data_IF_229572841665
#
_entry.id   IF_229572841665
#
_cell.length_a   1.000
_cell.length_b   1.000
_cell.length_c   1.000
_cell.angle_alpha   90.00
_cell.angle_beta   90.00
_cell.angle_gamma   90.00
#
_symmetry.space_group_name_H-M   'P 1'
#
loop_
_entity.id
_entity.type
_entity.pdbx_description
1 polymer ?
#
# COMPACT_ATOMS: atom_id res chain seq x y z
N UNK A 1 5.41 16.66 81.94
CA UNK A 1 4.78 17.98 81.28
C UNK A 1 4.18 17.72 80.26
N UNK A 2 2.91 17.97 79.96
CA UNK A 2 2.53 18.03 78.99
C UNK A 2 3.07 17.85 77.17
N UNK A 3 2.31 17.16 76.83
CA UNK A 3 0.99 16.88 76.02
C UNK A 3 0.65 17.82 75.04
N UNK A 4 -0.16 16.97 73.98
CA UNK A 4 -0.45 17.31 72.47
C UNK A 4 -0.13 16.28 71.32
N UNK A 5 -0.62 15.39 70.54
CA UNK A 5 -2.09 14.91 70.04
C UNK A 5 -2.31 16.04 69.62
N UNK A 6 -2.10 15.57 67.85
CA UNK A 6 -3.50 15.34 67.16
C UNK A 6 -2.79 14.51 65.76
N UNK A 7 -3.76 13.20 65.88
CA UNK A 7 -4.34 12.87 64.58
C UNK A 7 -4.37 12.96 63.21
N UNK A 8 -4.29 12.34 62.25
CA UNK A 8 -4.51 10.78 62.34
C UNK A 8 -5.19 10.88 60.44
N UNK A 9 -4.71 10.20 59.88
CA UNK A 9 -5.56 9.82 58.38
C UNK A 9 -4.27 8.80 57.85
N UNK A 10 -4.99 7.44 58.80
CA UNK A 10 -4.35 6.14 57.99
C UNK A 10 -5.62 6.19 56.61
N UNK A 11 -5.53 6.43 55.95
CA UNK A 11 -6.01 5.61 54.71
C UNK A 11 -5.41 4.39 53.94
N UNK A 12 -6.30 3.19 54.84
CA UNK A 12 -6.29 1.87 54.64
C UNK A 12 -6.97 1.53 53.96
N UNK A 13 -7.20 1.65 52.65
CA UNK A 13 -7.75 1.02 51.00
C UNK A 13 -7.03 0.14 50.69
N UNK A 14 -6.60 -0.88 51.02
CA UNK A 14 -6.28 -2.04 50.22
C UNK A 14 -7.10 -2.27 49.57
N UNK A 15 -6.86 -2.17 48.04
CA UNK A 15 -7.11 -2.40 46.47
C UNK A 15 -6.42 -3.62 45.71
N UNK A 16 -6.83 -4.83 44.91
CA UNK A 16 -6.78 -5.32 45.07
C UNK A 16 -6.05 -4.99 43.10
N UNK A 17 -5.21 -4.40 43.31
CA UNK A 17 -4.24 -4.09 42.05
C UNK A 17 -2.54 -3.86 42.24
N UNK A 18 -2.37 -4.99 42.43
CA UNK A 18 -0.82 -4.78 42.91
C UNK A 18 -0.15 -4.00 41.18
N UNK A 19 0.22 -3.17 42.01
CA UNK A 19 0.85 -1.96 41.10
C UNK A 19 2.27 -2.78 39.72
N UNK A 20 1.46 -3.26 38.62
CA UNK A 20 2.18 -3.81 37.65
C UNK A 20 3.82 -2.63 37.68
N UNK A 21 4.39 -3.34 38.21
CA UNK A 21 5.95 -2.92 38.02
C UNK A 21 5.79 -2.44 36.17
N UNK A 22 6.08 -0.90 35.70
CA UNK A 22 6.33 -1.44 34.11
C UNK A 22 7.51 -1.96 33.46
N UNK A 23 7.16 -2.45 32.70
CA UNK A 23 8.09 -3.71 32.17
C UNK A 23 9.09 -2.19 31.42
N UNK A 24 10.38 -2.16 32.33
CA UNK A 24 11.46 -1.31 31.60
C UNK A 24 11.99 -2.45 30.36
N UNK A 25 12.14 -1.62 29.35
CA UNK A 25 13.13 -2.54 28.32
C UNK A 25 14.26 -2.67 28.52
N UNK A 26 14.80 -4.21 28.14
CA UNK A 26 16.14 -4.90 28.27
C UNK A 26 17.25 -3.99 28.21
N UNK A 27 17.24 -3.08 27.08
CA UNK A 27 17.79 -2.21 26.07
C UNK A 27 16.93 -1.16 25.84
N UNK A 28 18.29 -0.32 25.96
CA UNK A 28 17.68 1.19 25.47
C UNK A 28 17.69 1.53 23.89
N UNK A 29 16.70 2.16 23.63
CA UNK A 29 16.44 2.49 22.51
C UNK A 29 17.74 3.78 21.80
N UNK A 30 18.35 2.69 20.68
CA UNK A 30 20.06 3.68 20.40
C UNK A 30 19.61 4.17 18.65
N UNK A 31 19.77 5.37 18.56
CA UNK A 31 19.58 5.74 17.37
C UNK A 31 20.14 4.93 15.88
N UNK A 32 21.33 3.99 16.04
CA UNK A 32 21.15 2.69 15.62
C UNK A 32 20.22 1.76 15.23
N UNK A 33 19.36 1.89 16.16
CA UNK A 33 17.40 0.86 16.05
C UNK A 33 16.89 1.86 14.94
N UNK A 34 17.46 2.76 14.76
CA UNK A 34 15.97 3.73 13.75
C UNK A 34 16.67 3.03 12.23
N UNK A 35 15.09 2.83 11.47
CA UNK A 35 15.39 2.46 10.01
C UNK A 35 15.98 3.93 8.71
N UNK A 36 17.25 2.43 8.61
CA UNK A 36 18.10 3.50 7.61
C UNK A 36 17.62 3.26 6.48
N UNK A 37 17.14 1.91 5.75
CA UNK A 37 16.45 2.11 4.38
C UNK A 37 15.19 1.36 4.49
N UNK A 38 14.69 0.95 3.13
CA UNK A 38 13.20 0.76 2.85
C UNK A 38 12.50 -0.78 3.73
N UNK A 39 13.53 -1.42 3.43
CA UNK A 39 13.57 -2.83 4.36
C UNK A 39 13.72 -2.54 5.58
N UNK A 40 14.45 -1.54 6.59
CA UNK A 40 14.03 -1.52 8.15
C UNK A 40 13.22 -1.08 8.20
N UNK A 41 12.16 0.37 7.33
CA UNK A 41 11.44 0.61 7.79
C UNK A 41 10.32 -0.53 7.60
N UNK A 42 9.81 -1.22 6.56
CA UNK A 42 9.15 -2.50 6.64
C UNK A 42 9.36 -3.73 8.07
N UNK A 43 10.81 -3.59 8.20
CA UNK A 43 10.52 -4.25 9.72
C UNK A 43 10.04 -3.70 11.22
N UNK A 44 10.53 -2.05 11.09
CA UNK A 44 9.93 -1.45 12.36
C UNK A 44 8.92 -1.57 12.21
N UNK A 45 7.75 -1.57 11.01
CA UNK A 45 6.30 -1.32 11.12
C UNK A 45 6.06 -2.30 11.37
N UNK A 46 6.14 -3.73 11.22
CA UNK A 46 6.00 -4.81 11.30
C UNK A 46 6.06 -5.42 12.92
N UNK A 47 6.86 -5.18 13.60
CA UNK A 47 7.28 -5.09 15.12
C UNK A 47 6.02 -4.16 15.93
N UNK A 48 6.49 -2.94 15.81
CA UNK A 48 6.18 -2.32 16.24
C UNK A 48 4.45 -1.33 16.04
N UNK A 49 4.10 -1.54 15.02
CA UNK A 49 2.84 -1.31 14.55
C UNK A 49 2.21 -2.46 14.17
N UNK A 50 1.82 -3.56 14.46
CA UNK A 50 1.36 -4.47 14.15
C UNK A 50 -0.21 -4.55 14.32
N UNK A 51 -0.64 -4.04 15.94
CA UNK A 51 -1.80 -3.98 15.60
C UNK A 51 -2.73 -2.83 14.69
N UNK A 52 -1.97 -1.92 14.36
CA UNK A 52 -2.85 -1.23 13.55
C UNK A 52 -2.42 -1.65 11.66
N UNK A 53 -1.81 -2.40 11.84
CA UNK A 53 -1.96 -3.56 10.29
C UNK A 53 -3.12 -4.56 10.42
N UNK A 54 -3.20 -5.02 11.76
CA UNK A 54 -4.21 -5.65 11.82
C UNK A 54 -5.75 -4.94 12.08
N UNK A 55 -5.92 -3.79 12.05
CA UNK A 55 -6.97 -2.73 12.20
C UNK A 55 -7.14 -2.75 10.70
N UNK A 56 -6.28 -2.42 10.13
CA UNK A 56 -6.42 -2.37 8.73
C UNK A 56 -6.43 -3.64 7.77
N UNK A 57 -6.28 -4.49 8.32
CA UNK A 57 -6.53 -5.91 7.41
C UNK A 57 -8.18 -6.21 8.08
N UNK A 58 -8.51 -5.92 9.15
CA UNK A 58 -9.81 -5.80 9.30
C UNK A 58 -10.70 -5.22 8.34
N UNK A 59 -10.92 -4.19 8.57
CA UNK A 59 -11.22 -2.98 7.12
C UNK A 59 -11.52 -3.31 6.07
N UNK A 60 -9.89 -4.16 5.24
CA UNK A 60 -10.09 -4.40 3.94
C UNK A 60 -10.78 -5.89 3.54
N UNK A 61 -10.55 -6.51 4.77
CA UNK A 61 -11.46 -7.55 5.23
C UNK A 61 -13.13 -7.38 4.71
N UNK A 62 -13.61 -6.36 5.39
CA UNK A 62 -14.75 -5.82 5.50
C UNK A 62 -15.18 -5.31 4.06
N UNK A 63 -14.36 -4.42 3.71
CA UNK A 63 -14.36 -4.10 2.02
C UNK A 63 -14.39 -4.58 0.97
N UNK A 64 -13.42 -6.02 1.11
CA UNK A 64 -13.68 -7.11 -0.04
C UNK A 64 -14.85 -8.03 0.13
N UNK A 65 -15.85 -8.36 1.40
CA UNK A 65 -16.52 -9.16 1.87
C UNK A 65 -17.78 -9.27 0.46
N UNK A 66 -18.15 -8.38 0.02
CA UNK A 66 -18.99 -8.34 -1.29
C UNK A 66 -18.50 -9.00 -2.52
N UNK A 67 -17.05 -8.54 -3.06
CA UNK A 67 -16.19 -9.10 -3.89
C UNK A 67 -15.83 -11.06 -3.27
N UNK A 68 -15.69 -11.23 -2.34
CA UNK A 68 -15.53 -12.66 -1.92
C UNK A 68 -16.87 -13.77 -1.71
N UNK A 69 -18.20 -12.91 -1.57
CA UNK A 69 -19.48 -13.28 -1.49
C UNK A 69 -19.93 -13.44 -2.76
N UNK A 70 -20.05 -12.77 -4.06
CA UNK A 70 -20.19 -12.98 -5.46
C UNK A 70 -19.31 -13.92 -6.11
N UNK A 71 -17.92 -14.55 -5.63
CA UNK A 71 -17.10 -15.13 -5.97
C UNK A 71 -17.84 -16.45 -5.39
N UNK A 72 -17.98 -16.62 -4.18
CA UNK A 72 -18.95 -17.86 -3.53
C UNK A 72 -19.71 -18.22 -4.14
N UNK A 73 -21.08 -17.44 -4.34
CA UNK A 73 -21.94 -17.60 -5.16
C UNK A 73 -22.35 -17.78 -6.19
N UNK A 74 -21.42 -17.86 -7.15
CA UNK A 74 -20.99 -17.48 -8.71
C UNK A 74 -20.57 -19.23 -8.87
N UNK A 75 -19.67 -19.57 -7.49
CA UNK A 75 -18.90 -21.00 -7.94
C UNK A 75 -19.97 -21.83 -7.18
N UNK A 76 -20.74 -21.55 -6.79
CA UNK A 76 -21.67 -22.34 -5.91
C UNK A 76 -22.91 -22.58 -7.31
N UNK A 77 -23.36 -21.58 -7.96
CA UNK A 77 -24.22 -21.75 -8.69
C UNK A 77 -23.48 -23.11 -10.11
N UNK A 78 -22.48 -22.12 -10.39
CA UNK A 78 -21.78 -23.52 -11.67
C UNK A 78 -21.63 -24.58 -11.51
N UNK A 79 -21.18 -24.68 -9.64
CA UNK A 79 -21.48 -26.21 -9.55
C UNK A 79 -22.40 -27.30 -9.19
N UNK A 80 -23.66 -26.34 -8.95
CA UNK A 80 -25.36 -26.88 -9.18
C UNK A 80 -25.83 -27.08 -10.52
N UNK A 81 -25.46 -26.60 -11.53
CA UNK A 81 -25.72 -26.51 -12.83
C UNK A 81 -25.00 -28.01 -13.32
N UNK A 82 -23.16 -27.69 -13.05
CA UNK A 82 -22.53 -29.08 -13.29
C UNK A 82 -23.27 -30.13 -12.39
N UNK A 83 -23.89 -30.27 -11.01
CA UNK A 83 -24.93 -31.51 -10.80
C UNK A 83 -26.14 -31.59 -11.57
N UNK A 84 -26.96 -30.93 -11.76
CA UNK A 84 -28.21 -31.21 -12.68
C UNK A 84 -27.12 -32.06 -14.38
N UNK A 85 -26.41 -31.20 -14.72
CA UNK A 85 -25.86 -32.15 -16.00
C UNK A 85 -24.99 -33.37 -16.06
N UNK A 86 -24.75 -33.99 -14.43
CA UNK A 86 -24.22 -35.39 -13.74
C UNK A 86 -25.80 -36.03 -13.65
N UNK A 87 -26.39 -35.06 -12.94
CA UNK A 87 -27.66 -36.40 -13.12
C UNK A 87 -28.58 -36.63 -13.81
N UNK A 88 -28.39 -36.17 -15.36
CA UNK A 88 -28.73 -36.33 -16.85
C UNK A 88 -29.84 -35.33 -17.43
N UNK A 89 -30.29 -34.25 -16.22
CA UNK A 89 -31.66 -33.25 -16.40
C UNK A 89 -31.06 -32.66 -17.50
N UNK A 90 -29.93 -32.19 -17.91
CA UNK A 90 -29.59 -30.64 -18.52
C UNK A 90 -28.49 -32.00 -19.67
N UNK A 91 -28.74 -31.59 -21.10
CA UNK A 91 -27.38 -32.10 -22.18
C UNK A 91 -25.81 -31.53 -21.55
N UNK A 92 -24.96 -31.80 -22.54
CA UNK A 92 -23.54 -31.37 -22.04
C UNK A 92 -23.67 -29.74 -22.46
N UNK A 93 -24.37 -29.08 -23.72
CA UNK A 93 -24.58 -28.49 -24.33
C UNK A 93 -25.27 -27.03 -23.84
N UNK A 94 -26.20 -27.45 -22.89
CA UNK A 94 -26.98 -26.54 -22.01
C UNK A 94 -26.71 -26.56 -20.90
N UNK A 95 -25.55 -27.33 -20.71
CA UNK A 95 -24.92 -26.89 -19.12
C UNK A 95 -23.91 -26.00 -19.08
N UNK A 96 -22.96 -26.25 -20.72
CA UNK A 96 -21.85 -25.15 -20.82
C UNK A 96 -22.44 -23.65 -21.27
N UNK A 97 -23.64 -23.48 -21.89
CA UNK A 97 -24.35 -22.48 -22.04
C UNK A 97 -24.46 -21.81 -21.04
N UNK A 98 -24.98 -22.15 -19.62
CA UNK A 98 -25.83 -21.78 -18.55
C UNK A 98 -24.22 -20.99 -17.55
N UNK A 99 -23.28 -22.39 -17.57
CA UNK A 99 -22.38 -21.85 -16.52
C UNK A 99 -21.43 -20.58 -17.30
N UNK A 100 -21.47 -20.42 -18.79
CA UNK A 100 -20.72 -19.26 -19.16
C UNK A 100 -21.82 -18.37 -19.01
N UNK A 101 -22.77 -18.35 -19.10
CA UNK A 101 -23.53 -17.05 -18.97
C UNK A 101 -23.61 -16.77 -17.20
N UNK A 102 -23.45 -18.09 -16.55
CA UNK A 102 -23.48 -17.39 -15.09
C UNK A 102 -22.20 -16.97 -15.03
N UNK A 103 -21.07 -17.20 -15.56
CA UNK A 103 -19.76 -16.66 -14.73
C UNK A 103 -19.64 -15.56 -15.41
N UNK A 104 -20.29 -15.13 -16.76
CA UNK A 104 -20.37 -13.59 -17.18
C UNK A 104 -21.60 -12.73 -16.44
N UNK A 105 -22.52 -13.50 -15.95
CA UNK A 105 -23.41 -12.62 -15.02
C UNK A 105 -22.73 -12.25 -13.35
N UNK A 106 -21.89 -12.94 -12.82
CA UNK A 106 -21.19 -13.13 -12.09
C UNK A 106 -19.77 -12.18 -12.06
N UNK A 107 -19.19 -12.48 -13.30
CA UNK A 107 -17.97 -11.42 -13.68
C UNK A 107 -18.10 -9.83 -13.52
N UNK A 108 -19.58 -9.38 -14.35
CA UNK A 108 -20.32 -8.16 -14.07
C UNK A 108 -20.38 -7.58 -12.95
N UNK A 109 -21.07 -8.62 -12.32
CA UNK A 109 -21.05 -8.09 -10.78
C UNK A 109 -20.00 -7.86 -10.19
N UNK A 110 -19.23 -8.60 -9.80
CA UNK A 110 -17.70 -8.44 -9.42
C UNK A 110 -17.32 -6.87 -9.46
N UNK A 111 -17.73 -6.44 -10.23
CA UNK A 111 -16.98 -5.12 -10.68
C UNK A 111 -17.62 -3.90 -9.86
N UNK A 112 -18.99 -4.33 -9.60
CA UNK A 112 -19.59 -3.69 -8.32
C UNK A 112 -18.61 -3.99 -7.04
N UNK A 113 -18.28 -5.13 -6.65
CA UNK A 113 -18.01 -5.39 -5.66
C UNK A 113 -15.95 -5.09 -5.57
N UNK A 114 -15.32 -4.80 -6.64
CA UNK A 114 -14.01 -4.04 -6.88
C UNK A 114 -14.16 -2.71 -6.53
N UNK A 115 -15.03 -1.94 -7.04
CA UNK A 115 -15.21 -0.77 -6.81
C UNK A 115 -15.56 -0.67 -4.99
N UNK A 116 -16.21 -0.81 -4.47
CA UNK A 116 -16.60 -1.37 -3.08
C UNK A 116 -15.18 -1.34 -2.46
N UNK A 117 -14.39 -2.80 -2.73
CA UNK A 117 -13.06 -2.73 -2.45
C UNK A 117 -12.16 -2.04 -2.89
N UNK A 118 -11.87 -1.06 -3.48
CA UNK A 118 -11.01 0.08 -3.94
C UNK A 118 -11.42 1.35 -2.29
N UNK A 119 -12.24 1.18 -1.58
CA UNK A 119 -12.74 2.29 -1.07
C UNK A 119 -11.81 2.10 0.27
N UNK A 120 -12.01 0.57 0.81
CA UNK A 120 -11.23 -0.03 1.74
C UNK A 120 -9.12 0.21 1.45
N UNK A 121 -8.99 0.11 -0.11
CA UNK A 121 -7.44 0.11 0.06
C UNK A 121 -7.30 1.89 -0.34
N UNK A 122 -8.11 2.63 -0.66
CA UNK A 122 -7.99 3.78 -0.69
C UNK A 122 -7.54 4.54 0.80
N UNK A 123 -8.74 4.51 2.02
CA UNK A 123 -8.26 4.57 2.80
C UNK A 123 -7.15 3.99 3.94
N UNK A 124 -6.72 2.76 3.57
CA UNK A 124 -5.67 1.93 3.76
C UNK A 124 -4.07 2.55 2.93
N UNK A 125 -4.37 2.76 2.01
CA UNK A 125 -2.82 3.12 1.40
C UNK A 125 -2.81 4.96 2.11
N UNK A 126 -3.37 5.84 2.41
CA UNK A 126 -3.43 6.65 3.60
C UNK A 126 -2.80 6.54 4.53
N UNK A 127 -3.39 5.60 5.46
CA UNK A 127 -2.89 5.33 6.42
C UNK A 127 -1.22 4.40 6.61
N UNK A 128 -1.11 3.65 5.64
CA UNK A 128 0.02 2.77 5.63
C UNK A 128 1.02 3.97 5.10
N UNK A 129 1.08 5.19 3.77
CA UNK A 129 1.68 6.07 3.98
C UNK A 129 2.20 6.95 5.08
N UNK A 130 0.94 7.22 5.94
CA UNK A 130 1.40 7.98 7.30
C UNK A 130 2.59 6.96 8.31
N UNK A 131 2.14 5.89 8.57
CA UNK A 131 3.07 4.85 8.80
C UNK A 131 4.39 4.72 8.60
N UNK A 132 4.44 4.39 7.54
CA UNK A 132 5.92 4.60 6.43
C UNK A 132 6.69 5.83 6.44
N UNK A 133 5.76 6.84 6.97
CA UNK A 133 6.54 8.27 6.80
C UNK A 133 6.66 9.06 8.02
N UNK A 134 6.68 7.89 8.98
CA UNK A 134 6.83 7.98 10.82
C UNK A 134 5.73 9.32 11.20
N UNK A 135 4.86 9.78 10.56
CA UNK A 135 3.76 10.77 10.53
C UNK A 135 3.13 10.48 11.79
N UNK A 136 2.31 11.67 12.27
CA UNK A 136 1.60 11.75 13.25
C UNK A 136 0.18 10.50 12.49
N UNK A 137 -0.20 9.47 13.08
CA UNK A 137 -1.54 8.70 12.97
C UNK A 137 -2.79 8.74 13.78
N UNK A 138 -3.79 9.75 12.89
CA UNK A 138 -5.12 9.84 13.30
C UNK A 138 -6.41 8.61 12.46
N UNK A 139 -5.70 7.23 13.09
CA UNK A 139 -6.25 6.23 12.43
C UNK A 139 -7.50 6.30 11.65
N UNK A 140 -8.64 6.84 12.16
CA UNK A 140 -9.81 6.91 11.25
C UNK A 140 -10.16 7.87 10.66
N UNK A 141 -9.37 8.92 11.07
CA UNK A 141 -9.59 9.85 10.41
C UNK A 141 -8.75 10.19 9.21
N UNK A 142 -7.47 9.67 9.05
CA UNK A 142 -6.44 9.22 7.84
C UNK A 142 -7.35 8.38 6.74
N UNK A 143 -7.77 7.39 7.28
CA UNK A 143 -8.66 6.20 6.44
C UNK A 143 -9.67 7.31 5.73
N UNK A 144 -10.64 7.76 6.50
CA UNK A 144 -12.18 8.52 5.68
C UNK A 144 -11.32 9.39 4.68
N UNK A 145 -10.32 10.35 5.16
CA UNK A 145 -9.45 11.33 4.42
C UNK A 145 -8.66 10.95 2.78
N UNK A 146 -8.26 9.69 3.24
CA UNK A 146 -7.65 8.80 2.05
C UNK A 146 -9.07 8.32 1.10
N UNK A 147 -10.16 8.14 1.60
CA UNK A 147 -11.14 7.87 0.64
C UNK A 147 -11.94 9.07 0.28
N UNK A 148 -11.97 10.35 0.79
CA UNK A 148 -12.11 11.51 -0.30
C UNK A 148 -11.44 11.93 -0.87
N UNK A 149 -9.80 12.15 -0.77
CA UNK A 149 -8.96 12.11 -1.79
C UNK A 149 -8.50 11.74 -2.43
N UNK A 150 -8.32 10.52 -2.97
CA UNK A 150 -7.79 9.13 -3.41
C UNK A 150 -9.30 8.43 -3.86
N UNK A 151 -10.25 8.08 -3.33
CA UNK A 151 -11.24 7.07 -3.43
C UNK A 151 -12.03 7.11 -5.11
N UNK A 152 -11.65 8.59 -5.83
CA UNK A 152 -12.21 8.27 -7.11
C UNK A 152 -11.21 8.13 -7.82
N UNK A 153 -10.00 7.95 -7.63
CA UNK A 153 -8.89 7.22 -8.60
C UNK A 153 -9.16 5.63 -8.20
N UNK A 154 -8.89 6.17 -6.75
CA UNK A 154 -8.73 3.93 -7.21
C UNK A 154 -10.33 3.57 -7.67
N UNK A 155 -11.43 4.11 -7.43
CA UNK A 155 -12.94 3.58 -7.47
C UNK A 155 -12.30 3.09 -9.36
N UNK A 156 -11.81 4.12 -10.41
CA UNK A 156 -11.63 3.84 -11.28
C UNK A 156 -10.76 2.97 -12.18
N UNK A 157 -9.40 3.07 -11.73
CA UNK A 157 -8.87 1.94 -11.41
C UNK A 157 -9.30 0.58 -11.07
N UNK A 158 -9.74 0.10 -10.18
CA UNK A 158 -10.25 -1.11 -10.20
C UNK A 158 -11.99 -1.27 -10.89
N UNK A 159 -12.43 -0.19 -11.25
CA UNK A 159 -13.26 -0.67 -12.49
C UNK A 159 -12.63 -1.18 -13.65
N UNK A 160 -11.62 -0.39 -14.01
CA UNK A 160 -11.08 -1.07 -14.74
C UNK A 160 -10.46 -1.73 -15.27
N UNK A 161 -9.64 -2.18 -13.84
CA UNK A 161 -9.53 -4.06 -13.61
C UNK A 161 -10.80 -4.70 -13.88
N UNK A 162 -11.87 -4.96 -13.00
CA UNK A 162 -13.10 -5.21 -13.13
C UNK A 162 -13.58 -5.53 -14.70
N UNK A 163 -13.40 -4.62 -15.35
CA UNK A 163 -13.55 -4.46 -16.81
C UNK A 163 -13.09 -5.66 -17.59
N UNK A 164 -11.60 -5.45 -17.53
CA UNK A 164 -10.50 -5.80 -17.76
C UNK A 164 -10.56 -7.84 -17.36
N UNK A 165 -10.95 -8.25 -15.94
CA UNK A 165 -11.58 -9.42 -16.02
C UNK A 165 -12.72 -9.80 -16.19
N UNK A 166 -13.34 -9.02 -17.10
CA UNK A 166 -14.68 -9.27 -17.30
C UNK A 166 -14.46 -9.63 -18.61
N UNK A 167 -13.64 -9.24 -19.48
CA UNK A 167 -13.07 -9.67 -21.08
C UNK A 167 -12.67 -10.80 -21.08
N UNK A 168 -11.55 -11.45 -19.82
CA UNK A 168 -11.26 -12.56 -20.25
C UNK A 168 -12.14 -13.42 -20.14
N UNK A 169 -13.17 -13.56 -18.52
CA UNK A 169 -14.36 -14.33 -18.39
C UNK A 169 -15.16 -14.66 -20.04
N UNK A 170 -15.25 -13.31 -20.38
CA UNK A 170 -16.15 -13.06 -21.52
C UNK A 170 -15.73 -13.98 -22.71
N UNK A 171 -14.56 -14.18 -22.99
CA UNK A 171 -13.73 -14.78 -24.21
C UNK A 171 -13.19 -15.92 -23.50
N UNK A 172 -13.09 -16.62 -22.48
CA UNK A 172 -12.99 -17.85 -22.09
C UNK A 172 -14.19 -18.51 -22.18
N UNK A 173 -15.44 -18.00 -22.00
CA UNK A 173 -17.01 -18.39 -22.45
C UNK A 173 -17.05 -18.91 -24.21
N UNK A 174 -16.44 -17.82 -24.83
CA UNK A 174 -16.46 -17.89 -26.12
C UNK A 174 -15.79 -18.65 -26.93
N UNK A 175 -15.02 -19.86 -25.97
CA UNK A 175 -14.00 -20.76 -26.38
C UNK A 175 -13.25 -20.13 -26.92
N UNK A 176 -12.75 -19.18 -27.09
CA UNK A 176 -11.78 -18.49 -27.79
C UNK A 176 -10.46 -18.16 -26.57
N UNK A 177 -9.98 -19.78 -26.45
CA UNK A 177 -8.66 -19.37 -25.88
C UNK A 177 -7.23 -18.20 -26.42
N UNK A 178 -7.41 -18.30 -27.77
CA UNK A 178 -6.63 -17.15 -27.80
C UNK A 178 -6.49 -15.98 -26.90
N UNK A 179 -7.49 -15.26 -27.48
CA UNK A 179 -8.19 -13.71 -27.13
C UNK A 179 -8.26 -14.07 -25.28
N UNK A 180 -8.76 -14.90 -24.46
CA UNK A 180 -8.39 -15.55 -23.31
C UNK A 180 -7.13 -15.26 -22.54
N UNK A 181 -6.11 -15.88 -23.12
CA UNK A 181 -4.72 -15.75 -22.97
C UNK A 181 -4.39 -14.34 -23.44
N UNK A 182 -4.65 -13.27 -24.15
CA UNK A 182 -4.11 -12.42 -24.44
C UNK A 182 -4.82 -11.08 -23.27
N UNK A 183 -6.22 -11.58 -23.08
CA UNK A 183 -6.80 -10.58 -22.23
C UNK A 183 -6.24 -10.56 -20.90
N UNK A 184 -6.16 -11.74 -20.54
CA UNK A 184 -5.50 -12.47 -18.68
C UNK A 184 -4.00 -11.46 -19.48
N UNK A 185 -2.83 -11.91 -19.81
CA UNK A 185 -1.95 -11.53 -20.29
C UNK A 185 -1.57 -10.04 -20.20
N UNK A 186 -2.28 -9.42 -20.64
CA UNK A 186 -2.56 -7.75 -21.18
C UNK A 186 -2.66 -7.22 -19.52
N UNK A 187 -3.75 -7.91 -18.82
CA UNK A 187 -4.86 -7.65 -17.41
C UNK A 187 -3.07 -7.99 -16.50
N UNK A 188 -2.83 -8.97 -16.11
CA UNK A 188 -2.11 -9.10 -15.11
C UNK A 188 -0.70 -8.76 -15.57
N UNK A 189 -0.08 -8.92 -16.75
CA UNK A 189 1.22 -8.29 -16.96
C UNK A 189 1.57 -6.88 -17.37
N UNK A 190 0.32 -5.69 -18.07
CA UNK A 190 0.57 -4.85 -18.00
C UNK A 190 -0.73 -3.52 -17.42
N UNK A 191 -1.48 -3.95 -17.26
CA UNK A 191 -2.59 -3.10 -16.42
C UNK A 191 -2.56 -3.19 -15.77
N UNK A 192 -2.07 -4.07 -14.77
CA UNK A 192 -2.27 -4.18 -13.33
C UNK A 192 -0.66 -3.87 -12.86
N UNK A 193 0.31 -3.72 -13.23
CA UNK A 193 1.57 -3.34 -12.60
C UNK A 193 1.33 -1.83 -12.89
N UNK A 194 1.25 -1.44 -14.08
CA UNK A 194 0.93 0.26 -14.08
C UNK A 194 0.01 1.01 -13.43
N UNK A 195 -1.20 0.32 -13.45
CA UNK A 195 -2.17 0.80 -12.18
C UNK A 195 -1.56 1.01 -10.94
N UNK A 196 -0.87 0.12 -10.58
CA UNK A 196 -0.88 -0.45 -8.58
C UNK A 196 0.86 1.21 -8.80
N UNK A 197 1.11 1.48 -10.05
CA UNK A 197 1.71 2.69 -9.96
C UNK A 197 1.49 3.66 -9.38
N UNK A 198 0.09 4.05 -10.67
CA UNK A 198 -1.05 4.78 -10.61
C UNK A 198 -1.05 5.34 -9.24
N UNK A 199 -1.88 4.46 -8.77
CA UNK A 199 -2.50 4.37 -7.34
C UNK A 199 -1.77 5.05 -6.15
N UNK A 200 0.11 4.44 -6.32
CA UNK A 200 1.12 4.71 -5.25
C UNK A 200 1.28 6.33 -5.44
N UNK A 201 1.12 6.65 -7.01
CA UNK A 201 1.71 7.83 -7.10
C UNK A 201 0.81 8.75 -6.61
N UNK A 202 -0.60 8.35 -6.94
CA UNK A 202 -1.34 9.45 -6.07
C UNK A 202 -1.65 9.60 -5.11
N UNK A 203 -1.15 8.84 -3.97
CA UNK A 203 -0.90 8.81 -2.42
C UNK A 203 -0.09 10.13 -2.01
N UNK A 204 1.07 10.11 -2.83
CA UNK A 204 1.78 11.28 -3.25
C UNK A 204 2.00 12.45 -3.10
N UNK A 205 1.67 12.47 -4.59
CA UNK A 205 1.50 13.76 -5.41
C UNK A 205 -0.37 13.94 -6.01
N UNK A 206 -0.59 15.04 -5.95
CA UNK A 206 -1.56 16.21 -6.39
C UNK A 206 -1.82 16.21 -7.64
N UNK A 207 -1.18 14.76 -8.55
CA UNK A 207 -1.21 15.13 -10.14
C UNK A 207 -2.75 14.67 -10.44
N UNK A 208 -3.08 14.98 -11.79
CA UNK A 208 -4.49 14.81 -12.24
C UNK A 208 -4.37 13.31 -13.07
N UNK A 209 -5.40 12.67 -13.27
CA UNK A 209 -5.95 11.64 -13.42
C UNK A 209 -5.19 10.60 -14.89
N UNK A 210 -4.88 11.29 -15.86
CA UNK A 210 -4.06 11.43 -17.21
C UNK A 210 -2.87 11.41 -16.89
N UNK A 211 -2.42 12.03 -16.01
CA UNK A 211 -0.65 12.15 -15.66
C UNK A 211 -0.47 10.55 -15.14
N UNK A 212 -1.10 10.70 -13.63
CA UNK A 212 -0.42 9.59 -12.78
C UNK A 212 -0.81 7.99 -13.74
N UNK A 213 -1.66 8.08 -14.38
CA UNK A 213 -1.85 7.16 -16.06
C UNK A 213 -1.07 6.79 -16.42
N UNK A 214 -0.13 7.83 -17.26
CA UNK A 214 0.81 7.76 -18.06
C UNK A 214 2.28 7.66 -17.33
N UNK A 215 2.21 8.30 -15.96
CA UNK A 215 3.28 7.93 -14.85
C UNK A 215 3.43 7.14 -14.32
N UNK A 216 2.16 6.05 -14.02
CA UNK A 216 2.58 4.59 -13.44
C UNK A 216 2.88 3.64 -14.95
N UNK A 217 2.41 4.03 -16.08
CA UNK A 217 2.71 3.30 -17.00
C UNK A 217 4.53 3.08 -17.18
N UNK A 218 4.71 4.77 -17.31
CA UNK A 218 6.24 4.82 -17.52
C UNK A 218 7.13 4.10 -16.49
N UNK A 219 6.58 4.36 -15.23
CA UNK A 219 7.54 3.98 -14.18
C UNK A 219 7.48 2.38 -14.44
N UNK A 220 6.13 1.48 -14.73
CA UNK A 220 5.94 0.08 -14.77
C UNK A 220 7.43 -0.42 -15.69
N UNK A 221 7.22 0.34 -17.21
CA UNK A 221 7.79 -0.18 -18.09
C UNK A 221 9.31 0.08 -18.00
N UNK A 222 10.21 1.13 -17.34
CA UNK A 222 11.58 1.56 -17.25
C UNK A 222 11.86 0.48 -15.80
N UNK A 223 10.64 -0.47 -14.98
CA UNK A 223 11.09 -1.20 -13.75
C UNK A 223 10.86 -2.47 -14.08
N UNK A 224 10.52 -2.91 -15.57
CA UNK A 224 9.35 -4.18 -15.81
C UNK A 224 9.27 -5.50 -14.98
N UNK A 225 10.81 -6.21 -15.08
CA UNK A 225 10.86 -7.02 -14.28
C UNK A 225 11.00 -6.98 -12.56
N UNK A 226 11.56 -5.98 -12.42
CA UNK A 226 11.08 -5.68 -10.85
C UNK A 226 9.88 -5.35 -10.60
N UNK A 227 9.61 -4.80 -11.40
CA UNK A 227 7.63 -4.47 -10.80
C UNK A 227 7.06 -6.20 -10.88
N UNK A 228 7.11 -6.66 -11.69
CA UNK A 228 6.31 -8.00 -11.65
C UNK A 228 7.08 -8.69 -10.43
N UNK A 229 8.03 -9.02 -10.37
CA UNK A 229 8.98 -9.62 -8.90
C UNK A 229 8.06 -9.25 -7.42
N UNK A 230 8.32 -7.72 -7.82
CA UNK A 230 7.97 -7.23 -6.32
C UNK A 230 6.48 -7.18 -6.42
N UNK A 231 5.31 -7.48 -7.52
CA UNK A 231 4.20 -7.58 -7.31
C UNK A 231 3.70 -9.25 -6.96
N UNK A 232 4.63 -10.21 -7.26
CA UNK A 232 4.45 -11.74 -7.26
C UNK A 232 5.03 -11.74 -5.29
N UNK A 233 5.76 -11.09 -5.08
CA UNK A 233 6.19 -11.04 -3.53
C UNK A 233 5.04 -10.36 -2.70
N UNK A 234 5.20 -9.46 -2.80
CA UNK A 234 3.88 -8.57 -2.28
C UNK A 234 2.78 -9.45 -2.13
N UNK A 235 2.31 -9.79 -3.40
CA UNK A 235 0.58 -10.51 -3.21
C UNK A 235 0.81 -12.23 -3.56
N UNK A 236 2.28 -12.83 -3.28
CA UNK A 236 2.19 -14.29 -2.82
C UNK A 236 1.49 -15.27 -2.38
N UNK A 237 0.91 -14.83 -1.44
CA UNK A 237 -0.49 -15.38 -0.74
C UNK A 237 -1.69 -15.77 -1.61
N UNK A 238 -2.09 -14.66 -2.34
CA UNK A 238 -3.44 -14.48 -3.31
C UNK A 238 -2.64 -15.26 -5.03
N UNK A 239 -1.60 -15.20 -4.87
CA UNK A 239 -1.09 -15.80 -6.33
C UNK A 239 -0.97 -17.25 -6.21
N UNK A 240 -0.52 -17.95 -4.47
CA UNK A 240 -0.68 -19.39 -4.06
C UNK A 240 -2.29 -19.84 -4.74
N UNK A 241 -3.16 -19.27 -4.22
CA UNK A 241 -4.48 -19.59 -4.44
C UNK A 241 -4.63 -19.96 -5.59
N UNK A 242 -4.35 -19.62 -7.03
CA UNK A 242 -4.02 -20.03 -8.31
C UNK A 242 -3.60 -21.48 -8.54
N UNK A 243 -2.17 -21.40 -7.94
CA UNK A 243 -1.65 -22.51 -7.89
C UNK A 243 -2.12 -23.83 -7.52
N UNK A 244 -2.63 -23.76 -6.44
CA UNK A 244 -3.65 -24.59 -5.20
C UNK A 244 -4.78 -24.89 -5.86
N UNK A 245 -5.31 -24.09 -6.81
CA UNK A 245 -6.66 -24.83 -7.75
C UNK A 245 -6.10 -25.21 -9.00
N UNK A 246 -4.98 -24.85 -9.49
CA UNK A 246 -4.16 -25.40 -10.53
C UNK A 246 -3.95 -27.04 -10.25
N UNK A 247 -3.81 -27.31 -9.29
CA UNK A 247 -3.15 -28.82 -8.43
C UNK A 247 -4.49 -29.48 -8.13
N UNK A 248 -5.70 -28.72 -8.05
CA UNK A 248 -6.73 -29.50 -7.19
C UNK A 248 -6.64 -29.65 -5.56
N UNK A 249 -6.15 -28.64 -5.24
CA UNK A 249 -5.20 -29.29 -3.78
C UNK A 249 -6.39 -28.59 -2.72
N UNK A 250 -7.35 -27.82 -2.80
CA UNK A 250 -8.41 -27.99 -2.06
C UNK A 250 -9.55 -27.31 -2.68
N UNK A 251 -10.72 -27.40 -1.54
CA UNK A 251 -12.05 -28.02 -1.72
C UNK A 251 -12.88 -26.59 -1.49
N UNK A 252 -13.93 -26.25 -1.59
CA UNK A 252 -14.52 -25.15 -1.97
C UNK A 252 -14.22 -23.82 -0.04
N UNK A 253 -14.81 -24.93 1.18
CA UNK A 253 -14.66 -24.37 2.01
C UNK A 253 -13.09 -23.84 2.75
N UNK A 254 -12.09 -24.61 1.98
CA UNK A 254 -10.63 -23.86 2.27
C UNK A 254 -10.63 -23.19 1.58
N UNK A 255 -10.80 -22.94 0.08
CA UNK A 255 -11.12 -22.03 -1.02
C UNK A 255 -10.70 -20.68 0.07
N UNK A 256 -12.20 -20.69 0.20
CA UNK A 256 -12.55 -19.07 0.82
C UNK A 256 -12.33 -19.09 2.32
N UNK A 257 -11.99 -19.74 3.06
CA UNK A 257 -10.84 -19.60 4.39
C UNK A 257 -9.49 -19.12 4.43
N UNK A 258 -9.18 -19.63 3.33
CA UNK A 258 -7.80 -19.32 2.82
C UNK A 258 -7.92 -17.64 2.24
N UNK A 259 -8.69 -17.31 1.52
CA UNK A 259 -8.84 -15.91 0.97
C UNK A 259 -9.36 -15.17 2.56
N UNK A 260 -9.90 -15.62 3.29
CA UNK A 260 -10.52 -14.65 4.27
C UNK A 260 -8.97 -14.54 4.83
N UNK A 261 -8.36 -15.08 5.59
CA UNK A 261 -7.17 -15.15 6.46
C UNK A 261 -6.19 -14.23 5.33
N UNK A 262 -5.65 -14.69 4.08
CA UNK A 262 -5.13 -14.15 3.39
C UNK A 262 -5.46 -12.55 2.97
N UNK A 263 -6.48 -12.36 2.89
CA UNK A 263 -6.97 -10.50 2.84
C UNK A 263 -6.89 -10.05 4.55
N UNK A 264 -6.89 -11.06 5.59
CA UNK A 264 -7.01 -10.03 7.14
C UNK A 264 -5.92 -9.69 7.08
N UNK A 265 -4.80 -10.88 7.04
CA UNK A 265 -3.41 -10.93 7.65
C UNK A 265 -2.55 -10.19 6.53
N UNK A 266 -2.37 -10.71 5.30
CA UNK A 266 -1.15 -11.11 4.12
C UNK A 266 -1.62 -9.51 3.39
N UNK A 267 -2.69 -9.16 3.18
CA UNK A 267 -3.14 -8.21 2.03
C UNK A 267 -2.81 -6.55 2.21
N UNK A 268 -2.95 -5.71 3.97
CA UNK A 268 -1.55 -4.81 4.58
C UNK A 268 -0.25 -5.29 4.43
N UNK A 269 0.12 -6.25 4.53
CA UNK A 269 1.02 -6.33 4.31
C UNK A 269 1.99 -5.99 2.73
N UNK A 270 1.00 -6.71 1.80
CA UNK A 270 1.20 -6.23 0.20
C UNK A 270 1.33 -5.40 -0.22
N UNK A 271 -0.18 -4.42 0.37
CA UNK A 271 -0.01 -2.84 0.04
C UNK A 271 1.07 -2.41 0.53
N UNK A 272 1.37 -2.45 1.76
CA UNK A 272 2.88 -1.63 2.32
C UNK A 272 3.96 -2.14 1.74
N UNK A 273 4.26 -3.38 1.49
CA UNK A 273 5.90 -4.03 0.46
C UNK A 273 5.20 -3.20 -0.99
N UNK A 274 4.51 -2.70 -1.34
CA UNK A 274 4.32 -2.12 -2.76
C UNK A 274 4.50 -1.00 -2.72
N UNK A 275 4.08 -0.11 -1.62
CA UNK A 275 4.17 1.37 -1.23
C UNK A 275 5.39 1.96 -1.06
N UNK A 276 5.95 1.22 -0.22
CA UNK A 276 7.82 0.98 0.28
C UNK A 276 8.64 0.86 -0.69
N UNK A 277 8.05 -0.25 -2.40
CA UNK A 277 8.70 -0.37 -3.27
C UNK A 277 8.56 1.14 -4.25
N UNK A 278 7.37 1.42 -4.40
CA UNK A 278 7.32 2.46 -5.08
C UNK A 278 7.69 3.48 -5.29
N UNK A 279 7.45 3.96 -3.51
CA UNK A 279 8.49 4.98 -3.06
C UNK A 279 10.02 4.72 -3.00
N UNK A 280 10.36 3.67 -3.28
CA UNK A 280 11.91 3.53 -3.62
C UNK A 280 12.13 3.61 -5.26
N UNK A 281 11.34 3.67 -5.78
CA UNK A 281 11.18 4.25 -7.62
C UNK A 281 11.01 5.41 -7.84
N UNK A 282 9.95 6.23 -6.73
CA UNK A 282 10.02 7.78 -7.11
C UNK A 282 11.08 8.72 -6.51
N UNK A 283 11.92 7.80 -5.01
CA UNK A 283 12.76 8.75 -4.76
C UNK A 283 13.95 8.98 -5.95
N UNK A 284 14.10 7.71 -6.11
CA UNK A 284 15.37 7.68 -7.71
C UNK A 284 14.73 8.50 -8.36
N UNK A 285 13.60 8.64 -8.98
CA UNK A 285 13.31 9.29 -10.56
C UNK A 285 12.20 10.60 -10.29
N UNK A 286 12.05 10.93 -9.10
CA UNK A 286 11.05 12.05 -9.02
C UNK A 286 11.83 12.84 -7.65
N UNK A 287 11.90 12.62 -6.82
CA UNK A 287 11.77 13.57 -5.21
C UNK A 287 13.20 13.52 -5.46
N UNK A 288 14.21 13.34 -5.88
CA UNK A 288 15.63 13.19 -5.72
C UNK A 288 15.91 14.80 -6.59
N UNK A 289 15.10 14.75 -7.65
CA UNK A 289 15.19 16.18 -8.80
C UNK A 289 14.18 17.39 -8.06
N UNK A 290 13.03 17.16 -8.06
CA UNK A 290 11.59 17.62 -8.05
C UNK A 290 11.12 18.05 -6.51
N UNK A 291 11.33 17.07 -5.56
CA UNK A 291 10.78 16.58 -3.97
C UNK A 291 11.84 16.48 -2.73
N UNK A 292 12.65 17.79 -2.96
CA UNK A 292 13.70 16.91 -2.13
C UNK A 292 13.62 17.02 -0.83
N UNK A 293 12.03 17.27 -0.63
CA UNK A 293 12.02 17.57 1.20
C UNK A 293 11.11 16.34 1.62
N UNK A 294 10.88 15.40 0.43
CA UNK A 294 9.97 13.83 0.72
C UNK A 294 10.71 12.89 0.84
N UNK A 295 12.22 13.39 0.07
CA UNK A 295 13.73 12.27 -0.01
C UNK A 295 13.89 11.10 0.77
N UNK A 296 13.66 10.10 0.83
CA UNK A 296 14.52 9.32 1.76
C UNK A 296 13.58 9.36 3.23
N UNK A 297 12.25 10.08 2.82
CA UNK A 297 11.16 10.26 3.94
C UNK A 297 10.66 8.75 4.93
N UNK A 298 11.00 8.67 6.14
CA UNK A 298 10.58 7.86 7.10
C UNK A 298 12.29 6.95 7.27
N UNK A 299 12.99 7.44 6.89
CA UNK A 299 14.61 7.55 7.65
C UNK A 299 15.29 8.03 8.66
N UNK A 300 15.72 7.88 9.02
CA UNK A 300 17.06 8.63 9.90
C UNK A 300 18.63 8.52 10.01
N UNK A 301 18.64 9.87 9.61
CA UNK A 301 20.12 9.82 9.47
C UNK A 301 20.91 8.52 9.47
N UNK A 302 21.92 8.44 9.14
CA UNK A 302 23.09 7.82 9.95
C UNK A 302 24.32 8.32 10.47
N UNK A 303 24.78 8.62 11.91
CA UNK A 303 25.30 10.04 12.26
C UNK A 303 26.48 10.32 11.21
N UNK A 304 26.95 9.57 10.49
CA UNK A 304 27.63 10.02 9.28
C UNK A 304 27.44 10.54 8.21
N UNK A 305 26.24 10.81 8.05
CA UNK A 305 25.48 11.35 6.51
C UNK A 305 25.08 13.17 7.25
N UNK A 306 24.37 12.66 8.79
CA UNK A 306 24.16 14.08 9.36
C UNK A 306 25.89 14.96 9.42
N UNK A 307 26.58 14.58 9.77
CA UNK A 307 28.02 15.06 9.32
C UNK A 307 28.47 16.02 8.01
N UNK A 308 27.92 15.15 6.91
CA UNK A 308 28.61 15.45 5.94
C UNK A 308 27.32 16.50 5.05
N UNK A 309 26.04 16.32 6.08
CA UNK A 309 25.41 17.41 5.70
C UNK A 309 25.73 18.35 6.19
N UNK A 310 25.81 18.71 7.80
CA UNK A 310 26.09 19.72 8.33
C UNK A 310 27.40 20.25 7.71
N UNK A 311 28.68 19.79 7.30
CA UNK A 311 29.77 20.35 6.00
C UNK A 311 29.12 20.87 4.95
N UNK A 312 28.36 19.98 4.23
CA UNK A 312 27.92 20.74 3.06
C UNK A 312 27.22 21.63 2.94
N UNK A 313 25.89 21.99 3.74
CA UNK A 313 25.27 23.18 4.34
C UNK A 313 26.41 24.70 4.80
N UNK A 314 27.56 23.53 5.42
CA UNK A 314 28.27 24.85 6.21
C UNK A 314 29.20 25.55 4.71
N UNK A 315 29.81 24.59 3.85
CA UNK A 315 30.38 24.62 2.64
C UNK A 315 29.57 25.78 1.55
N UNK A 316 28.33 25.41 1.68
CA UNK A 316 27.56 26.84 1.05
C UNK A 316 27.17 28.05 1.07
N UNK A 317 27.14 28.22 2.65
CA UNK A 317 27.19 29.22 3.42
C UNK A 317 28.14 30.13 3.15
N UNK A 318 29.98 28.93 3.22
CA UNK A 318 31.44 29.91 2.87
C UNK A 318 31.22 30.24 1.32
N UNK A 319 30.74 29.54 0.58
CA UNK A 319 30.68 29.93 -0.92
C UNK A 319 29.70 31.28 -0.97
N UNK A 320 28.46 31.27 -0.12
CA UNK A 320 27.87 32.87 -0.60
C UNK A 320 28.37 33.61 0.10
N UNK A 321 29.61 33.53 1.23
CA UNK A 321 29.94 34.44 1.90
C UNK A 321 30.98 35.32 1.11
N UNK A 322 32.16 34.24 0.28
CA UNK A 322 33.19 34.39 -0.51
C UNK A 322 32.65 35.50 -1.61
N UNK A 323 31.41 34.88 -2.19
CA UNK A 323 31.28 35.37 -3.60
C UNK A 323 30.46 36.99 -3.13
N UNK A 324 30.11 37.33 -2.11
CA UNK A 324 29.36 38.71 -1.80
C UNK A 324 30.91 39.39 -0.98
N UNK A 325 32.32 38.82 -0.44
CA UNK A 325 32.66 39.87 -0.33
C UNK A 325 33.63 40.08 -1.65
N UNK A 326 33.48 38.83 -2.67
CA UNK A 326 34.19 39.35 -3.78
C UNK A 326 33.50 40.46 -4.87
N UNK A 327 32.74 40.49 -4.83
CA UNK A 327 31.61 41.33 -5.06
C UNK A 327 31.85 42.74 -4.72
N UNK A 328 31.98 42.86 -3.16
CA UNK A 328 31.69 43.96 -2.52
C UNK A 328 33.38 44.44 -2.45
N UNK A 329 34.70 43.72 -2.57
CA UNK A 329 35.94 44.42 -3.38
C UNK A 329 35.73 45.22 -4.34
N UNK A 330 34.96 44.44 -5.60
CA UNK A 330 35.18 44.81 -7.09
C UNK A 330 34.52 46.09 -6.99
N UNK A 331 33.06 46.30 -6.06
CA UNK A 331 32.80 48.00 -5.94
C UNK A 331 33.23 48.76 -5.80
N UNK A 332 34.30 48.44 -4.38
CA UNK A 332 34.94 49.77 -4.04
C UNK A 332 36.17 50.07 -5.17
N UNK A 333 36.90 48.82 -5.65
CA UNK A 333 37.75 49.24 -7.31
C UNK A 333 36.93 50.45 -7.75
N UNK A 334 35.98 50.09 -8.47
CA UNK A 334 35.50 50.56 -9.55
C UNK A 334 35.59 51.95 -8.75
N UNK A 335 34.12 52.15 -7.80
CA UNK A 335 34.09 53.45 -6.95
C UNK A 335 35.58 53.90 -6.63
N UNK A 336 36.49 53.84 -6.76
CA UNK A 336 37.99 54.51 -6.44
C UNK A 336 38.32 54.73 -7.87
N UNK A 337 38.25 54.06 -8.72
CA UNK A 337 38.95 54.84 -10.48
C UNK A 337 38.32 56.00 -10.78
N UNK A 338 36.59 55.56 -10.59
CA UNK A 338 35.98 57.30 -11.45
C UNK A 338 36.05 58.17 -10.45
N UNK A 339 36.83 58.05 -8.92
CA UNK A 339 36.98 59.36 -8.81
C UNK A 339 38.30 59.75 -8.89
N UNK A 340 39.20 59.58 -9.45
CA UNK A 340 40.24 59.73 -10.26
C UNK A 340 40.89 60.43 -11.89
N UNK A 341 39.48 60.24 -12.64
CA UNK A 341 39.46 61.17 -13.58
C UNK A 341 38.70 62.43 -13.04
#
# INVERSE_FOLDING_TARGET
MSGQKNSGREDSRGGIFGKRKPKVAKIDFTEASLPHSRRDVFRDVLKNRWKDLLKLGALLLLFSLPLLVFGAVGEINAANIYAEYKNGAISAETCASEVAASNGAFALIKIIGYIIFSVGIAGSARVLRQIIWDEPLFFFEDFKDGIKIYGGQFALAMFLYGLCAYTAVFFSSATNGILYAIALGLGVFILLPAMFFWLSERTVYASRIGENIRNGFMFYVRTLFKSIGMLLLAFLPFTLEYVLEFFGLYNFIFKYSYLLICTFLFLPLGIMLWLLYTYSVFDKYINAELFPEILHKGFYPSGTEETAAEQSVSDKAAVERSEKTSKETLKEQTDESDKKE
#
